data_IF_203879858634
#
_entry.id   IF_203879858634
#
_cell.length_a   1.000
_cell.length_b   1.000
_cell.length_c   1.000
_cell.angle_alpha   90.00
_cell.angle_beta   90.00
_cell.angle_gamma   90.00
#
_symmetry.space_group_name_H-M   'P 1'
#
loop_
_entity.id
_entity.type
_entity.pdbx_description
1 polymer ?
#
# COMPACT_ATOMS: atom_id res chain seq x y z
N UNK A 1 14.02 0.48 -14.35
CA UNK A 1 13.37 -0.19 -14.35
C UNK A 1 13.13 -0.05 -12.70
N UNK A 2 11.66 0.53 -12.32
CA UNK A 2 11.39 -0.49 -10.87
C UNK A 2 11.59 -1.32 -10.45
N UNK A 3 10.96 -1.63 -9.89
CA UNK A 3 10.72 -3.21 -9.04
C UNK A 3 9.26 -3.06 -8.44
N UNK A 4 8.04 -3.22 -9.19
CA UNK A 4 7.24 -2.65 -9.08
C UNK A 4 6.41 -4.57 -7.94
N UNK A 5 6.75 -6.05 -8.15
CA UNK A 5 7.09 -6.73 -7.08
C UNK A 5 7.10 -6.04 -5.81
N UNK A 6 8.58 -6.33 -5.20
CA UNK A 6 9.36 -5.57 -4.30
C UNK A 6 8.29 -4.72 -3.77
N UNK A 7 8.02 -3.76 -4.19
CA UNK A 7 7.10 -2.58 -3.79
C UNK A 7 5.50 -3.38 -3.32
N UNK A 8 5.06 -4.39 -4.04
CA UNK A 8 3.86 -4.88 -3.39
C UNK A 8 3.83 -5.50 -2.45
N UNK A 9 5.03 -6.46 -2.03
CA UNK A 9 5.76 -7.26 -1.28
C UNK A 9 5.82 -6.16 0.40
N UNK A 10 6.41 -5.09 0.14
CA UNK A 10 6.53 -4.38 1.04
C UNK A 10 5.56 -3.48 1.39
N UNK A 11 4.88 -3.17 0.54
CA UNK A 11 2.78 -2.59 1.17
C UNK A 11 2.12 -3.80 1.82
N UNK A 12 2.43 -5.20 1.27
CA UNK A 12 1.82 -6.29 1.76
C UNK A 12 2.44 -6.54 3.37
N UNK A 13 3.63 -6.54 3.43
CA UNK A 13 4.25 -6.77 4.66
C UNK A 13 3.89 -5.58 5.58
N UNK A 14 3.97 -4.62 5.26
CA UNK A 14 2.62 -3.47 6.25
C UNK A 14 1.43 -3.46 6.83
N UNK A 15 1.18 -3.75 5.89
CA UNK A 15 -0.57 -4.09 5.85
C UNK A 15 -0.66 -5.24 6.88
N UNK A 16 -0.42 -6.30 6.53
CA UNK A 16 -0.67 -7.74 6.79
C UNK A 16 0.50 -8.87 7.59
N UNK A 17 1.49 -8.16 8.43
CA UNK A 17 2.83 -8.09 8.87
C UNK A 17 3.03 -9.76 8.11
N UNK A 18 3.02 -10.41 6.81
CA UNK A 18 3.60 -11.16 6.29
C UNK A 18 3.80 -10.77 4.25
N UNK A 19 4.93 -11.79 3.87
CA UNK A 19 5.06 -12.04 2.67
C UNK A 19 4.23 -11.73 1.66
N UNK A 20 3.75 -11.48 0.73
CA UNK A 20 2.72 -11.43 -0.50
C UNK A 20 2.76 -12.86 -1.00
N UNK A 21 1.62 -13.04 -0.84
CA UNK A 21 0.83 -14.54 -1.37
C UNK A 21 0.72 -14.15 -2.77
N UNK A 22 0.94 -14.81 -3.98
CA UNK A 22 0.11 -14.14 -4.94
C UNK A 22 -0.82 -15.79 -5.90
N UNK A 23 -2.10 -15.49 -6.37
CA UNK A 23 -2.92 -16.23 -6.94
C UNK A 23 -3.12 -15.56 -8.10
N UNK A 24 -3.73 -16.57 -9.65
CA UNK A 24 -4.10 -15.70 -10.64
C UNK A 24 -5.42 -16.48 -10.72
N UNK A 25 -5.92 -15.41 -11.09
CA UNK A 25 -7.68 -15.88 -11.08
C UNK A 25 -8.14 -15.11 -12.86
N UNK A 26 -8.68 -15.75 -13.96
CA UNK A 26 -8.84 -15.10 -15.18
C UNK A 26 -8.17 -14.25 -15.56
N UNK A 27 -7.13 -15.03 -15.98
CA UNK A 27 -5.36 -14.03 -15.99
C UNK A 27 -5.13 -13.26 -15.31
N UNK A 28 -5.35 -12.28 -14.25
CA UNK A 28 -4.91 -11.27 -13.18
C UNK A 28 -4.74 -11.74 -12.01
N UNK A 29 -3.44 -11.19 -11.66
CA UNK A 29 -2.78 -11.63 -10.53
C UNK A 29 -3.72 -11.18 -9.26
N UNK A 30 -4.07 -11.81 -8.15
CA UNK A 30 -4.35 -11.25 -7.15
C UNK A 30 -3.98 -11.86 -6.11
N UNK A 31 -3.91 -10.76 -4.81
CA UNK A 31 -3.17 -11.28 -3.64
C UNK A 31 -4.18 -12.67 -3.13
N UNK A 32 -3.95 -13.38 -1.95
CA UNK A 32 -4.51 -13.92 -1.13
C UNK A 32 -5.21 -13.39 -0.31
N UNK A 33 -5.39 -12.57 0.28
CA UNK A 33 -5.49 -11.63 1.18
C UNK A 33 -6.69 -11.06 1.24
N UNK A 34 -7.90 -11.11 1.92
CA UNK A 34 -9.10 -10.43 2.11
C UNK A 34 -8.81 -8.62 1.79
N UNK A 35 -8.98 -8.02 1.09
CA UNK A 35 -8.57 -6.62 0.87
C UNK A 35 -9.69 -6.01 1.32
N UNK A 36 -10.91 -6.37 1.08
CA UNK A 36 -12.46 -5.57 1.23
C UNK A 36 -12.54 -5.68 2.91
N UNK A 37 -12.13 -6.11 3.77
CA UNK A 37 -11.89 -5.80 5.18
C UNK A 37 -11.00 -5.34 6.19
N UNK A 38 -10.08 -4.77 5.32
CA UNK A 38 -9.64 -3.55 5.56
C UNK A 38 -9.55 -2.21 5.23
N UNK A 39 -9.16 -1.07 6.58
CA UNK A 39 -9.42 0.18 6.75
C UNK A 39 -8.74 1.01 5.17
N UNK A 40 -9.65 1.37 4.42
CA UNK A 40 -9.01 1.64 2.99
C UNK A 40 -9.04 0.32 1.69
N UNK A 41 -10.10 -0.42 2.23
CA UNK A 41 -10.06 -1.56 1.13
C UNK A 41 -9.85 -1.22 -0.30
N UNK A 42 -10.92 -0.05 -0.54
CA UNK A 42 -11.17 0.11 -2.01
C UNK A 42 -10.01 0.82 -2.51
N UNK A 43 -9.06 1.31 -1.67
CA UNK A 43 -7.40 1.84 -2.00
C UNK A 43 -6.75 1.01 -1.92
N UNK A 44 -6.19 -0.06 -1.01
CA UNK A 44 -5.44 -1.45 -1.49
C UNK A 44 -6.14 -2.01 -2.21
N UNK A 45 -7.20 -2.71 -2.90
CA UNK A 45 -7.64 -2.90 -3.31
C UNK A 45 -6.95 -2.94 -5.48
N UNK A 46 -7.49 -1.58 -5.21
CA UNK A 46 -6.98 -0.61 -6.25
C UNK A 46 -5.34 -0.17 -6.73
N UNK A 47 -4.66 -0.56 -5.37
CA UNK A 47 -3.46 0.04 -5.35
C UNK A 47 -2.41 -2.09 -5.69
N UNK A 48 -3.50 -2.97 -5.83
CA UNK A 48 -2.91 -4.01 -5.72
C UNK A 48 -2.98 -4.79 -7.06
N UNK A 49 -4.23 -4.52 -7.35
CA UNK A 49 -4.71 -4.41 -8.91
C UNK A 49 -3.65 -3.82 -10.04
N UNK A 50 -3.57 -2.59 -10.20
CA UNK A 50 -2.75 -1.74 -10.86
C UNK A 50 -1.29 -1.82 -11.01
N UNK A 51 -0.72 -2.10 -9.47
CA UNK A 51 0.90 -2.40 -9.41
C UNK A 51 1.33 -3.66 -9.98
N UNK A 52 0.21 -4.97 -9.77
CA UNK A 52 0.87 -6.39 -10.32
C UNK A 52 0.40 -6.64 -11.98
N UNK A 53 -0.81 -5.88 -12.47
CA UNK A 53 -1.36 -6.02 -13.49
C UNK A 53 -0.93 -4.88 -14.58
N UNK A 54 -0.39 -4.17 -14.29
CA UNK A 54 -0.24 -3.37 -15.16
C UNK A 54 0.87 -3.09 -16.64
N UNK A 55 0.29 -3.16 -17.65
CA UNK A 55 1.62 -3.32 -18.74
C UNK A 55 2.42 -1.61 -19.21
N UNK A 56 1.78 -0.90 -18.80
CA UNK A 56 2.01 0.78 -18.87
C UNK A 56 3.76 0.66 -17.55
N UNK A 57 5.18 1.52 -18.12
CA UNK A 57 6.50 1.97 -17.36
C UNK A 57 6.00 1.76 -16.11
N UNK A 58 6.84 0.95 -15.24
CA UNK A 58 6.91 1.11 -13.86
C UNK A 58 7.17 2.59 -13.28
N UNK A 59 7.41 3.62 -13.58
CA UNK A 59 7.51 5.02 -13.34
C UNK A 59 6.19 5.73 -13.10
N UNK A 60 5.11 5.50 -14.76
CA UNK A 60 3.83 5.69 -14.93
C UNK A 60 2.83 4.97 -13.85
N UNK A 61 3.28 3.87 -13.56
CA UNK A 61 2.39 3.64 -12.17
C UNK A 61 2.50 3.60 -10.97
N UNK A 62 3.82 4.05 -10.61
CA UNK A 62 3.90 4.88 -9.40
C UNK A 62 3.51 6.37 -9.60
N UNK A 63 3.51 7.41 -10.55
CA UNK A 63 2.97 8.20 -10.23
C UNK A 63 1.91 8.72 -10.11
N UNK A 64 1.17 7.69 -10.80
CA UNK A 64 -0.14 7.46 -10.77
C UNK A 64 -1.00 6.93 -9.25
N UNK A 65 -0.38 5.78 -8.63
CA UNK A 65 -0.69 5.59 -7.59
C UNK A 65 -0.08 6.30 -6.48
N UNK A 66 0.67 7.07 -6.80
CA UNK A 66 1.27 8.73 -5.45
C UNK A 66 -0.03 9.53 -5.67
N UNK A 67 0.02 9.61 -6.95
CA UNK A 67 -1.05 11.23 -7.05
C UNK A 67 -2.42 10.73 -6.16
N UNK A 68 -2.76 9.09 -5.91
CA UNK A 68 -3.90 8.78 -5.84
C UNK A 68 -3.84 8.74 -3.89
N UNK A 69 -2.89 8.53 -3.86
CA UNK A 69 -2.75 8.00 -2.29
C UNK A 69 -2.22 9.87 -1.48
N UNK A 70 -2.04 10.77 -2.80
CA UNK A 70 -1.69 12.38 -1.45
C UNK A 70 -3.02 12.99 -1.82
N UNK A 71 -3.90 12.56 -2.34
CA UNK A 71 -5.50 13.51 -2.66
C UNK A 71 -6.19 12.65 -1.36
N UNK A 72 -5.98 11.30 -0.81
CA UNK A 72 -6.41 10.89 0.48
C UNK A 72 -5.32 11.41 1.68
N UNK A 73 -4.51 11.97 1.52
CA UNK A 73 -3.42 12.41 2.32
C UNK A 73 -3.44 14.11 2.65
N UNK A 74 -4.79 14.53 2.99
CA UNK A 74 -5.06 16.11 3.06
C UNK A 74 -4.46 16.40 4.65
N UNK A 75 -4.29 17.93 4.78
CA UNK A 75 -3.95 18.30 5.87
C UNK A 75 -4.30 17.69 7.57
N UNK A 76 -5.37 17.04 7.14
CA UNK A 76 -6.03 16.40 8.68
C UNK A 76 -5.62 14.67 9.13
N UNK A 77 -4.90 13.86 7.69
CA UNK A 77 -4.60 13.18 7.90
C UNK A 77 -2.43 13.10 8.21
N UNK A 78 -2.15 14.44 7.89
CA UNK A 78 -0.71 15.11 8.38
C UNK A 78 -0.59 14.96 9.87
N UNK A 79 -1.51 15.68 10.63
CA UNK A 79 -1.66 16.03 11.50
C UNK A 79 -1.86 14.98 12.89
N UNK A 80 -2.82 13.86 12.19
CA UNK A 80 -2.69 12.24 12.44
C UNK A 80 -1.61 11.49 12.69
N UNK A 81 -0.76 11.35 11.31
CA UNK A 81 0.75 11.16 11.49
C UNK A 81 1.46 11.37 12.10
N UNK A 82 1.48 13.18 12.84
CA UNK A 82 2.46 13.53 13.70
C UNK A 82 1.81 12.74 14.89
N UNK A 83 0.66 12.99 15.30
CA UNK A 83 0.14 12.41 15.92
C UNK A 83 0.98 10.64 16.59
N UNK A 84 0.54 9.79 15.65
CA UNK A 84 1.23 8.33 15.48
C UNK A 84 2.73 8.20 15.69
N UNK A 85 3.42 9.36 14.97
CA UNK A 85 5.00 9.40 14.80
C UNK A 85 5.47 9.91 16.56
N UNK A 86 4.80 10.68 17.18
CA UNK A 86 4.81 11.06 19.08
C UNK A 86 4.54 10.16 19.78
N UNK A 87 3.61 9.34 19.43
CA UNK A 87 2.77 7.60 20.20
C UNK A 87 4.06 6.66 19.87
N UNK A 88 4.70 6.52 18.57
CA UNK A 88 5.36 5.56 18.54
C UNK A 88 6.90 5.63 19.29
N UNK A 89 7.56 6.95 19.14
CA UNK A 89 8.39 7.70 19.36
C UNK A 89 8.64 7.33 21.46
N UNK A 90 7.07 7.44 21.46
CA UNK A 90 7.36 7.45 23.39
C UNK A 90 7.32 5.82 23.90
N UNK A 91 6.79 5.48 23.00
CA UNK A 91 6.80 3.42 23.00
C UNK A 91 7.79 3.07 22.78
N UNK A 92 8.84 3.50 22.21
CA UNK A 92 10.27 3.25 21.37
C UNK A 92 11.29 3.73 22.41
N UNK A 93 11.20 4.70 23.40
CA UNK A 93 11.84 5.26 24.04
C UNK A 93 11.36 5.44 25.49
N UNK A 94 11.13 4.48 26.35
CA UNK A 94 10.25 5.28 27.57
C UNK A 94 11.59 5.83 28.54
N UNK A 95 11.03 7.14 29.19
CA UNK A 95 11.92 7.84 30.01
C UNK A 95 12.33 6.64 31.29
#
# INVERSE_FOLDING_TARGET
MVDLLGIADIVHLMIFRKHLLLHQENSVWTISEKVSRLHGGNLWNRFFTKILNSDDPSVCVLRELKGELVELFDSCFQDKLCSYFIELDMRLNPL
#
